data_IF_116420078433
#
_entry.id   IF_116420078433
#
_cell.length_a   1.000
_cell.length_b   1.000
_cell.length_c   1.000
_cell.angle_alpha   90.00
_cell.angle_beta   90.00
_cell.angle_gamma   90.00
#
_symmetry.space_group_name_H-M   'P 1'
#
loop_
_entity.id
_entity.type
_entity.pdbx_description
1 polymer ?
#
# COMPACT_ATOMS: atom_id res chain seq x y z
N UNK A 1 33.32 13.10 -21.71
CA UNK A 1 32.25 13.70 -22.68
C UNK A 1 31.37 13.13 -21.45
N UNK A 2 30.63 13.71 -20.56
CA UNK A 2 29.40 13.14 -19.73
C UNK A 2 28.33 12.60 -20.52
N UNK A 3 27.93 11.82 -19.60
CA UNK A 3 26.78 11.05 -20.18
C UNK A 3 25.90 11.88 -20.12
N UNK A 4 25.52 11.68 -21.79
CA UNK A 4 23.82 12.27 -22.25
C UNK A 4 22.84 11.21 -22.30
N UNK A 5 21.41 11.06 -22.01
CA UNK A 5 20.41 10.21 -22.49
C UNK A 5 19.28 11.13 -23.50
N UNK A 6 19.39 10.72 -23.95
CA UNK A 6 18.19 10.99 -25.03
C UNK A 6 16.47 9.61 -25.21
N UNK A 7 15.37 10.41 -24.80
CA UNK A 7 14.18 9.51 -24.68
C UNK A 7 13.59 9.64 -25.92
N UNK A 8 13.38 7.94 -26.56
CA UNK A 8 12.95 7.57 -27.64
C UNK A 8 11.70 6.70 -27.30
N UNK A 9 10.29 7.49 -27.22
CA UNK A 9 9.28 6.76 -27.45
C UNK A 9 9.29 5.77 -28.62
N UNK A 10 8.50 4.60 -28.35
CA UNK A 10 8.81 3.36 -29.61
C UNK A 10 7.50 3.29 -29.86
N UNK A 11 6.77 3.80 -30.93
CA UNK A 11 5.26 4.10 -31.42
C UNK A 11 5.25 2.24 -32.30
N UNK A 12 4.71 1.73 -31.84
CA UNK A 12 3.41 0.68 -32.23
C UNK A 12 3.10 0.43 -33.72
N UNK A 13 3.16 0.05 -34.58
CA UNK A 13 2.71 0.03 -35.88
C UNK A 13 1.00 -0.18 -35.58
N UNK A 14 0.36 0.85 -36.18
CA UNK A 14 -0.78 1.43 -35.38
C UNK A 14 -0.91 2.33 -34.63
N UNK A 15 -0.58 4.05 -35.46
CA UNK A 15 -0.45 5.32 -34.67
C UNK A 15 -1.64 5.74 -33.43
N UNK A 16 -2.10 4.70 -32.72
CA UNK A 16 -3.69 4.81 -31.63
C UNK A 16 -3.49 4.57 -30.25
N UNK A 17 -2.63 3.22 -29.98
CA UNK A 17 -2.06 2.95 -28.94
C UNK A 17 -0.56 3.86 -28.39
N UNK A 18 -0.16 4.45 -27.27
CA UNK A 18 0.93 4.88 -26.59
C UNK A 18 1.33 3.12 -26.15
N UNK A 19 2.63 2.53 -26.87
CA UNK A 19 3.06 1.02 -26.51
C UNK A 19 3.87 1.87 -25.37
N UNK A 20 3.88 0.63 -24.10
CA UNK A 20 4.35 0.51 -22.82
C UNK A 20 5.74 0.58 -22.76
N UNK A 21 6.51 1.04 -24.21
CA UNK A 21 7.82 1.02 -24.46
C UNK A 21 8.61 1.76 -24.61
N UNK A 22 9.72 2.48 -24.05
CA UNK A 22 10.67 3.34 -24.72
C UNK A 22 12.07 2.91 -24.64
N UNK A 23 12.82 3.74 -25.32
CA UNK A 23 14.25 3.50 -25.83
C UNK A 23 14.96 4.46 -25.05
N UNK A 24 15.99 4.80 -24.04
CA UNK A 24 16.84 5.34 -23.57
C UNK A 24 17.94 4.98 -24.28
N UNK A 25 18.65 6.68 -24.95
CA UNK A 25 20.27 6.22 -26.03
C UNK A 25 21.28 6.68 -25.16
N UNK A 26 21.96 6.11 -24.28
CA UNK A 26 22.92 6.47 -23.55
C UNK A 26 24.05 6.88 -24.45
N UNK A 27 24.65 8.19 -24.63
CA UNK A 27 25.94 8.38 -25.35
C UNK A 27 27.31 9.17 -24.28
N UNK A 28 28.56 8.48 -24.25
CA UNK A 28 29.26 8.73 -23.61
C UNK A 28 30.20 7.60 -22.67
N UNK A 29 30.52 7.49 -21.91
CA UNK A 29 30.73 7.03 -20.61
C UNK A 29 29.94 6.44 -19.55
N UNK A 30 30.01 5.58 -18.69
CA UNK A 30 29.20 5.58 -17.87
C UNK A 30 30.41 4.69 -16.79
N UNK A 31 30.59 5.48 -15.65
CA UNK A 31 31.65 5.58 -14.68
C UNK A 31 30.62 5.93 -13.24
N UNK A 32 31.64 5.72 -11.84
CA UNK A 32 30.49 5.55 -10.71
C UNK A 32 29.63 7.10 -10.48
N UNK A 33 30.17 8.83 -11.26
CA UNK A 33 29.01 9.33 -10.73
C UNK A 33 28.06 9.42 -12.12
N UNK A 34 28.13 9.02 -12.99
CA UNK A 34 27.62 9.15 -14.47
C UNK A 34 26.43 7.97 -14.30
N UNK A 35 26.50 6.72 -13.79
CA UNK A 35 25.63 5.87 -13.60
C UNK A 35 24.70 5.84 -12.53
N UNK A 36 25.27 6.68 -11.61
CA UNK A 36 23.82 7.57 -11.00
C UNK A 36 22.81 7.82 -11.49
N UNK A 37 23.28 9.13 -12.77
CA UNK A 37 21.99 9.66 -13.59
C UNK A 37 21.53 8.82 -14.36
N UNK A 38 22.21 7.92 -15.38
CA UNK A 38 21.32 6.44 -15.92
C UNK A 38 20.37 5.95 -14.91
N UNK A 39 20.66 5.75 -13.66
CA UNK A 39 19.61 5.18 -12.49
C UNK A 39 18.82 5.73 -12.80
N UNK A 40 18.45 7.16 -12.18
CA UNK A 40 17.44 8.23 -11.78
C UNK A 40 16.70 8.30 -13.06
N UNK A 41 16.97 8.52 -14.46
CA UNK A 41 16.93 8.49 -16.17
C UNK A 41 15.81 7.44 -15.78
N UNK A 42 16.50 6.28 -15.62
CA UNK A 42 15.49 4.92 -15.83
C UNK A 42 14.24 5.13 -14.33
N UNK A 43 14.32 5.18 -13.45
CA UNK A 43 13.99 5.48 -12.43
C UNK A 43 12.41 6.01 -12.45
N UNK A 44 12.78 7.51 -13.29
CA UNK A 44 11.91 8.40 -14.18
C UNK A 44 11.09 7.83 -14.81
N UNK A 45 11.51 6.94 -16.01
CA UNK A 45 10.59 6.08 -16.66
C UNK A 45 9.72 4.97 -16.21
N UNK A 46 10.21 4.45 -15.22
CA UNK A 46 9.48 3.32 -14.48
C UNK A 46 8.24 4.46 -13.61
N UNK A 47 8.64 5.52 -12.78
CA UNK A 47 7.78 6.06 -12.29
C UNK A 47 6.84 6.88 -12.94
N UNK A 48 6.93 7.21 -14.39
CA UNK A 48 6.22 7.54 -15.23
C UNK A 48 4.80 6.47 -15.81
N UNK A 49 5.05 5.36 -15.11
CA UNK A 49 4.70 3.92 -15.45
C UNK A 49 4.91 3.07 -16.73
N UNK A 50 6.12 3.10 -17.71
CA UNK A 50 6.71 2.49 -17.99
C UNK A 50 7.27 1.40 -18.10
N UNK A 51 7.39 0.34 -18.16
CA UNK A 51 7.51 -0.59 -17.96
C UNK A 51 8.78 -1.27 -18.64
N UNK A 52 8.57 -1.07 -19.92
CA UNK A 52 9.55 -1.68 -20.99
C UNK A 52 10.27 -0.77 -21.73
N UNK A 53 11.59 -0.57 -20.99
CA UNK A 53 12.56 0.03 -21.00
C UNK A 53 14.05 -0.58 -21.64
N UNK A 54 14.40 -0.11 -23.27
CA UNK A 54 15.39 -0.79 -23.89
C UNK A 54 16.03 0.38 -23.87
N UNK A 55 17.75 -0.07 -23.10
CA UNK A 55 19.45 0.57 -22.71
C UNK A 55 20.26 0.75 -24.68
N UNK A 56 20.05 1.58 -25.35
CA UNK A 56 21.04 1.57 -26.49
C UNK A 56 22.37 2.49 -25.87
N UNK A 57 23.27 1.29 -25.79
CA UNK A 57 24.87 2.04 -25.49
C UNK A 57 25.45 1.90 -26.56
N UNK A 58 25.03 2.01 -27.82
CA UNK A 58 25.94 1.59 -29.01
C UNK A 58 27.13 2.92 -29.04
N UNK A 59 26.52 4.41 -28.39
CA UNK A 59 27.36 5.11 -28.50
C UNK A 59 28.44 5.48 -27.19
N UNK A 60 28.35 4.28 -26.25
CA UNK A 60 28.88 4.30 -24.82
C UNK A 60 30.11 3.79 -24.91
N UNK A 61 31.48 4.32 -24.90
CA UNK A 61 32.68 3.82 -24.85
C UNK A 61 33.57 3.33 -23.44
N UNK A 62 33.05 3.57 -22.63
CA UNK A 62 33.44 2.75 -21.28
C UNK A 62 32.60 2.51 -20.20
N UNK A 63 32.76 1.06 -19.49
CA UNK A 63 31.78 1.09 -18.30
C UNK A 63 32.64 0.55 -17.61
N UNK A 64 32.41 1.31 -16.25
CA UNK A 64 33.20 0.89 -14.96
C UNK A 64 32.54 -0.37 -14.16
N UNK A 65 33.07 -1.05 -13.27
CA UNK A 65 32.70 -1.74 -12.52
C UNK A 65 31.38 -1.14 -11.81
N UNK A 66 31.62 0.10 -11.55
CA UNK A 66 30.20 0.21 -10.68
C UNK A 66 28.75 0.32 -11.83
N UNK A 67 29.30 1.12 -12.69
CA UNK A 67 28.25 0.97 -13.76
C UNK A 67 27.93 -0.54 -14.48
N UNK A 68 28.63 -1.49 -14.29
CA UNK A 68 27.94 -3.01 -14.50
C UNK A 68 26.85 -2.75 -12.89
N UNK A 69 27.13 -2.60 -11.94
CA UNK A 69 26.27 -2.84 -10.52
C UNK A 69 24.91 -1.87 -11.03
N UNK A 70 25.36 -0.97 -11.34
CA UNK A 70 24.01 -0.17 -11.74
C UNK A 70 22.88 -0.59 -12.82
N UNK A 71 23.69 -0.94 -13.76
CA UNK A 71 23.05 -1.71 -14.94
C UNK A 71 21.71 -3.22 -14.70
N UNK A 72 22.56 -3.60 -13.06
CA UNK A 72 22.44 -5.24 -12.96
C UNK A 72 21.52 -4.44 -11.58
N UNK A 73 21.11 -3.23 -10.91
CA UNK A 73 20.39 -3.09 -10.26
C UNK A 73 19.13 -2.67 -10.90
N UNK A 74 19.34 -2.16 -12.21
CA UNK A 74 17.90 -1.29 -12.86
C UNK A 74 17.26 -2.49 -13.75
N UNK A 75 18.03 -3.55 -14.04
CA UNK A 75 17.16 -4.55 -14.54
C UNK A 75 16.31 -5.56 -13.53
N UNK A 76 17.14 -5.50 -12.25
CA UNK A 76 16.59 -6.66 -11.17
C UNK A 76 14.94 -5.15 -10.82
N UNK A 77 15.52 -4.08 -10.76
CA UNK A 77 14.08 -3.29 -10.07
C UNK A 77 13.16 -3.19 -10.75
N UNK A 78 13.52 -3.07 -12.49
CA UNK A 78 12.74 -3.59 -13.60
C UNK A 78 11.78 -4.67 -13.22
N UNK A 79 12.57 -5.53 -12.88
CA UNK A 79 12.14 -7.08 -13.52
C UNK A 79 11.26 -7.18 -11.87
N UNK A 80 11.71 -6.77 -11.05
CA UNK A 80 11.13 -6.76 -9.99
C UNK A 80 8.90 -6.48 -9.92
N UNK A 81 9.38 -5.79 -10.97
CA UNK A 81 7.92 -4.50 -10.93
C UNK A 81 7.11 -4.85 -11.99
N UNK A 82 7.59 -6.27 -12.88
CA UNK A 82 7.10 -7.07 -13.74
C UNK A 82 7.37 -6.50 -15.36
N UNK A 83 8.33 -5.55 -14.86
CA UNK A 83 9.09 -4.65 -16.45
C UNK A 83 10.04 -5.20 -16.93
N UNK A 84 10.38 -5.05 -17.81
CA UNK A 84 12.10 -5.17 -18.57
C UNK A 84 12.78 -4.16 -18.23
N UNK A 85 14.03 -3.90 -18.28
CA UNK A 85 14.95 -3.38 -18.31
C UNK A 85 15.98 -4.42 -19.25
N UNK A 86 16.29 -3.96 -20.56
CA UNK A 86 17.01 -4.24 -21.08
C UNK A 86 18.02 -3.95 -21.82
N UNK A 87 19.30 -4.18 -22.33
CA UNK A 87 20.20 -3.91 -23.40
C UNK A 87 20.05 -3.73 -24.67
N UNK A 88 19.14 -3.10 -25.49
CA UNK A 88 18.71 -3.50 -26.92
C UNK A 88 19.93 -3.46 -28.03
N UNK A 89 20.89 -2.90 -28.06
CA UNK A 89 22.53 -2.45 -28.68
C UNK A 89 23.56 -1.97 -27.76
N UNK A 90 24.86 -2.28 -27.83
CA UNK A 90 25.97 -1.70 -27.40
C UNK A 90 26.85 -1.74 -28.11
N UNK A 91 27.82 -0.72 -27.67
CA UNK A 91 29.34 -1.09 -28.82
C UNK A 91 30.38 -2.29 -28.68
N UNK A 92 31.28 -2.30 -29.64
CA UNK A 92 32.05 -3.53 -29.19
C UNK A 92 32.68 -3.70 -28.02
N UNK A 93 33.43 -2.87 -27.39
CA UNK A 93 33.74 -2.62 -26.26
C UNK A 93 33.14 -2.81 -24.79
N UNK A 94 31.86 -2.47 -25.40
CA UNK A 94 30.78 -2.69 -24.29
C UNK A 94 30.56 -4.50 -24.09
N UNK A 95 30.23 -5.05 -25.26
CA UNK A 95 29.53 -5.92 -25.82
C UNK A 95 30.41 -6.85 -24.85
N UNK A 96 32.02 -6.62 -25.48
CA UNK A 96 33.14 -7.47 -25.01
C UNK A 96 33.27 -7.71 -23.18
N UNK A 97 33.18 -6.59 -22.58
CA UNK A 97 33.26 -6.29 -21.06
C UNK A 97 31.86 -7.19 -20.78
N UNK A 98 30.66 -7.49 -21.10
CA UNK A 98 29.20 -7.87 -20.60
C UNK A 98 29.85 -9.11 -20.79
N UNK A 99 30.23 -9.76 -21.98
CA UNK A 99 30.41 -11.15 -22.39
C UNK A 99 31.85 -11.71 -21.41
N UNK A 100 32.71 -10.93 -20.63
CA UNK A 100 33.82 -11.49 -20.18
C UNK A 100 33.20 -11.80 -18.78
N UNK A 101 32.19 -10.73 -18.25
CA UNK A 101 31.51 -10.91 -17.33
C UNK A 101 30.24 -11.89 -17.03
N UNK A 102 30.15 -12.45 -18.10
CA UNK A 102 28.87 -13.65 -18.23
C UNK A 102 27.26 -12.94 -18.20
N UNK A 103 27.45 -11.68 -18.07
CA UNK A 103 26.16 -10.76 -17.95
C UNK A 103 25.66 -10.48 -19.57
N UNK A 104 25.97 -10.68 -20.50
CA UNK A 104 25.24 -10.49 -21.74
C UNK A 104 23.80 -11.47 -21.93
N UNK A 105 23.97 -12.55 -21.38
CA UNK A 105 22.19 -13.19 -21.16
C UNK A 105 21.56 -12.70 -20.41
N UNK A 106 21.82 -12.24 -19.65
CA UNK A 106 21.00 -11.45 -17.77
C UNK A 106 20.39 -10.68 -18.73
N UNK A 107 21.21 -9.09 -19.09
CA UNK A 107 21.24 -7.91 -19.43
C UNK A 107 20.86 -7.53 -20.94
N UNK A 108 20.90 -8.22 -21.62
CA UNK A 108 20.87 -7.77 -23.46
C UNK A 108 19.69 -8.39 -24.03
N UNK A 109 18.87 -7.75 -24.49
CA UNK A 109 17.55 -8.28 -25.62
C UNK A 109 18.43 -9.58 -26.46
N UNK A 110 17.22 -10.79 -26.30
CA UNK A 110 17.87 -11.58 -26.96
C UNK A 110 16.83 -11.41 -27.91
N UNK A 111 17.47 -11.68 -29.29
CA UNK A 111 16.40 -11.80 -30.46
C UNK A 111 15.51 -12.95 -30.31
N UNK A 112 14.17 -12.62 -30.31
CA UNK A 112 13.18 -13.36 -30.36
C UNK A 112 13.05 -13.88 -31.49
N UNK A 113 13.63 -16.04 -31.87
CA UNK A 113 13.49 -16.29 -32.42
C UNK A 113 12.43 -16.69 -32.84
N UNK A 114 11.75 -15.95 -33.97
CA UNK A 114 10.17 -16.40 -33.83
C UNK A 114 10.12 -17.89 -34.34
N UNK A 115 9.13 -18.53 -33.54
CA UNK A 115 8.99 -19.96 -33.42
C UNK A 115 7.84 -19.97 -34.31
N UNK A 116 8.46 -20.51 -35.50
CA UNK A 116 7.57 -21.00 -36.82
C UNK A 116 7.07 -22.68 -36.24
N UNK A 117 5.44 -21.90 -36.05
CA UNK A 117 4.86 -23.27 -36.12
C UNK A 117 4.84 -24.67 -37.13
N UNK A 118 5.23 -25.52 -36.87
CA UNK A 118 5.33 -27.05 -37.56
C UNK A 118 3.92 -27.57 -37.54
N UNK A 119 3.39 -27.96 -38.76
CA UNK A 119 2.16 -28.30 -39.02
C UNK A 119 2.06 -29.92 -38.02
N UNK A 120 0.78 -29.93 -37.82
CA UNK A 120 0.13 -31.24 -37.56
C UNK A 120 0.63 -32.44 -37.80
N UNK A 121 0.93 -33.53 -37.11
CA UNK A 121 0.72 -34.76 -37.66
C UNK A 121 0.13 -36.00 -36.34
N UNK A 122 -0.71 -36.13 -36.75
CA UNK A 122 -1.41 -37.03 -35.81
C UNK A 122 -1.09 -38.81 -35.33
N UNK A 123 -1.31 -38.67 -34.52
CA UNK A 123 -0.97 -40.43 -33.55
C UNK A 123 -2.14 -40.45 -32.19
N UNK A 124 -3.40 -41.08 -32.77
CA UNK A 124 -4.45 -41.19 -31.75
C UNK A 124 -4.00 -42.61 -30.81
N UNK A 125 -4.05 -41.99 -29.47
CA UNK A 125 -4.63 -43.38 -29.00
C UNK A 125 -5.21 -42.54 -27.34
N UNK A 126 -6.42 -43.00 -27.32
CA UNK A 126 -7.78 -42.93 -26.52
C UNK A 126 -6.99 -43.14 -25.17
N UNK A 127 -7.16 -42.48 -23.76
CA UNK A 127 -8.05 -42.68 -22.47
C UNK A 127 -8.44 -41.23 -22.25
N UNK A 128 -9.77 -42.04 -21.93
CA UNK A 128 -10.85 -41.00 -21.13
C UNK A 128 -10.23 -40.89 -19.60
N UNK A 129 -10.17 -39.54 -19.15
CA UNK A 129 -9.86 -38.95 -17.72
C UNK A 129 -11.23 -37.37 -17.46
N UNK A 130 -11.41 -38.27 -16.43
CA UNK A 130 -12.26 -36.89 -16.46
C UNK A 130 -12.48 -35.48 -16.08
N UNK A 131 -13.00 -35.23 -16.80
CA UNK A 131 -13.28 -33.45 -16.71
C UNK A 131 -13.53 -32.62 -15.46
N UNK A 132 -12.34 -31.90 -15.55
CA UNK A 132 -12.20 -31.14 -14.21
C UNK A 132 -13.03 -29.80 -14.84
N UNK A 133 -13.72 -28.85 -13.89
CA UNK A 133 -14.52 -28.13 -14.48
C UNK A 133 -12.92 -27.23 -14.82
N UNK A 134 -13.52 -26.36 -16.16
CA UNK A 134 -12.80 -25.61 -16.71
C UNK A 134 -12.83 -24.50 -15.64
N UNK A 135 -11.25 -23.91 -15.28
CA UNK A 135 -10.91 -23.29 -14.55
C UNK A 135 -11.38 -21.19 -15.55
N UNK A 136 -12.01 -20.96 -14.99
CA UNK A 136 -12.69 -20.22 -15.48
C UNK A 136 -11.99 -18.62 -15.67
N UNK A 137 -11.99 -18.49 -16.71
CA UNK A 137 -10.53 -17.21 -16.86
C UNK A 137 -10.99 -16.20 -16.42
N UNK A 138 -10.09 -15.71 -15.16
CA UNK A 138 -10.94 -14.61 -14.36
C UNK A 138 -11.45 -13.41 -14.94
N UNK A 139 -12.44 -13.13 -14.58
CA UNK A 139 -13.23 -12.05 -15.67
C UNK A 139 -12.63 -10.72 -15.68
N UNK A 140 -11.65 -10.16 -16.25
CA UNK A 140 -11.14 -8.78 -15.92
C UNK A 140 -12.34 -7.90 -15.60
N UNK A 141 -12.40 -7.28 -14.41
CA UNK A 141 -13.42 -6.42 -13.81
C UNK A 141 -13.38 -5.89 -14.60
N UNK A 142 -14.59 -4.69 -15.27
CA UNK A 142 -14.53 -3.49 -16.30
C UNK A 142 -13.99 -2.60 -15.42
N UNK A 143 -13.03 -1.65 -16.06
CA UNK A 143 -12.36 -0.56 -15.60
C UNK A 143 -13.98 0.55 -15.77
N UNK A 144 -14.05 1.20 -13.84
CA UNK A 144 -15.20 2.52 -13.78
C UNK A 144 -14.44 3.44 -13.34
N UNK A 145 -15.12 4.21 -14.63
CA UNK A 145 -15.02 5.83 -13.45
C UNK A 145 -16.43 6.23 -13.09
N UNK A 146 -15.66 6.99 -11.93
CA UNK A 146 -16.46 7.38 -10.76
C UNK A 146 -15.49 8.80 -10.07
N UNK A 147 -16.87 9.59 -10.54
CA UNK A 147 -15.92 10.82 -10.20
C UNK A 147 -14.58 11.14 -11.02
N UNK A 148 -13.85 11.84 -9.88
CA UNK A 148 -12.26 12.04 -10.15
C UNK A 148 -11.33 10.57 -9.93
N UNK A 149 -12.32 9.34 -9.82
CA UNK A 149 -11.52 8.10 -9.50
C UNK A 149 -11.45 6.84 -10.91
N UNK A 150 -10.19 6.78 -11.35
CA UNK A 150 -10.71 5.28 -12.23
C UNK A 150 -11.03 3.94 -11.27
N UNK A 151 -11.72 3.36 -11.14
CA UNK A 151 -11.60 2.07 -10.71
C UNK A 151 -11.16 1.11 -11.53
N UNK A 152 -10.25 0.21 -10.82
CA UNK A 152 -9.94 -0.59 -12.16
C UNK A 152 -9.89 -2.57 -11.70
N UNK A 153 -10.30 -3.49 -12.27
CA UNK A 153 -9.98 -4.93 -11.84
C UNK A 153 -11.44 -5.28 -10.61
N UNK A 154 -12.24 -4.36 -10.22
CA UNK A 154 -13.57 -4.81 -9.74
C UNK A 154 -13.50 -6.25 -9.41
N UNK A 155 -14.06 -6.96 -8.29
CA UNK A 155 -14.48 -7.77 -8.03
C UNK A 155 -15.89 -7.31 -6.79
N UNK A 156 -16.93 -7.75 -7.35
CA UNK A 156 -18.24 -7.70 -6.36
C UNK A 156 -18.65 -8.82 -5.29
N UNK A 157 -17.62 -9.92 -5.75
CA UNK A 157 -17.57 -10.80 -4.24
C UNK A 157 -17.39 -10.67 -2.91
N UNK A 158 -17.89 -9.22 -2.40
CA UNK A 158 -17.80 -8.34 -1.43
C UNK A 158 -18.63 -9.20 -0.27
N UNK A 159 -19.99 -9.87 -1.28
CA UNK A 159 -20.92 -10.13 0.19
C UNK A 159 -20.72 -11.17 1.14
N UNK A 160 -19.92 -11.56 1.39
CA UNK A 160 -19.45 -12.69 2.91
C UNK A 160 -19.35 -11.43 4.00
N UNK A 161 -20.12 -10.98 4.89
CA UNK A 161 -19.18 -10.29 5.80
C UNK A 161 -18.31 -10.81 6.88
N UNK A 162 -17.57 -9.63 7.21
CA UNK A 162 -16.48 -10.79 8.48
C UNK A 162 -17.06 -9.88 9.89
N UNK A 163 -16.59 -10.68 10.74
CA UNK A 163 -17.15 -10.49 12.44
C UNK A 163 -15.92 -9.60 12.78
N UNK A 164 -16.14 -8.42 12.95
CA UNK A 164 -15.52 -7.60 13.77
C UNK A 164 -15.78 -7.75 15.49
N UNK A 165 -14.45 -7.25 16.29
CA UNK A 165 -15.12 -7.32 17.54
C UNK A 165 -14.50 -6.18 18.24
N UNK A 166 -14.97 -4.68 18.69
CA UNK A 166 -14.66 -3.80 19.49
C UNK A 166 -13.97 -4.91 21.37
N UNK A 167 -12.98 -4.12 21.17
CA UNK A 167 -11.53 -4.30 22.34
C UNK A 167 -11.64 -3.49 23.32
N UNK A 168 -11.85 -3.18 24.37
CA UNK A 168 -11.23 -1.93 25.44
C UNK A 168 -12.53 -1.20 25.25
N UNK A 169 -12.56 0.03 26.11
CA UNK A 169 -13.47 1.06 26.34
C UNK A 169 -12.19 1.79 25.30
N UNK A 170 -13.07 3.13 24.57
CA UNK A 170 -12.26 3.97 23.91
C UNK A 170 -11.47 5.05 25.10
N UNK A 171 -10.43 5.06 25.10
CA UNK A 171 -9.50 5.52 26.75
C UNK A 171 -10.62 6.90 26.50
N UNK A 172 -10.64 7.33 25.42
CA UNK A 172 -11.40 8.80 25.24
C UNK A 172 -13.07 9.24 25.73
N UNK A 173 -13.36 8.16 25.65
CA UNK A 173 -15.13 8.24 26.12
C UNK A 173 -14.91 8.05 27.90
N UNK A 174 -15.31 9.26 28.21
CA UNK A 174 -16.13 9.37 29.54
C UNK A 174 -15.49 9.35 30.56
N UNK A 175 -14.14 9.03 30.89
CA UNK A 175 -13.27 9.41 31.98
C UNK A 175 -12.92 7.90 32.96
N UNK A 176 -13.81 6.71 31.75
CA UNK A 176 -14.00 5.37 32.39
C UNK A 176 -12.24 4.73 32.37
N UNK A 177 -12.10 3.98 33.48
CA UNK A 177 -10.99 3.30 33.31
C UNK A 177 -10.44 2.38 32.42
N UNK A 178 -9.45 2.60 31.57
CA UNK A 178 -9.11 1.22 30.47
C UNK A 178 -9.04 0.12 31.15
N UNK A 179 -9.89 -0.98 30.94
CA UNK A 179 -9.16 -1.95 31.28
C UNK A 179 -8.69 -2.70 30.22
N UNK A 180 -7.69 -3.52 31.32
CA UNK A 180 -6.31 -4.70 30.76
C UNK A 180 -7.59 -5.30 29.97
N UNK A 181 -7.16 -5.52 28.43
CA UNK A 181 -7.31 -6.57 27.78
C UNK A 181 -6.46 -7.94 27.99
N UNK A 182 -7.47 -9.04 27.49
CA UNK A 182 -6.73 -10.23 27.39
C UNK A 182 -5.42 -9.89 26.38
N UNK A 183 -4.32 -10.55 26.01
CA UNK A 183 -3.81 -10.61 24.90
C UNK A 183 -4.76 -11.22 23.34
N UNK A 184 -4.57 -10.51 22.47
CA UNK A 184 -4.96 -10.75 21.11
C UNK A 184 -3.94 -11.21 20.35
N UNK A 185 -3.86 -12.62 19.81
CA UNK A 185 -3.30 -13.26 18.82
C UNK A 185 -3.50 -13.19 17.36
N UNK A 186 -2.61 -12.08 16.68
CA UNK A 186 -2.78 -11.84 14.99
C UNK A 186 -2.66 -12.71 14.18
N UNK A 187 -3.61 -13.37 13.60
CA UNK A 187 -3.41 -14.76 12.52
C UNK A 187 -3.36 -14.03 11.39
N UNK A 188 -2.43 -15.04 10.54
CA UNK A 188 -2.73 -14.67 9.15
C UNK A 188 -3.51 -14.08 8.56
N UNK A 189 -4.71 -14.48 8.53
CA UNK A 189 -6.24 -13.91 7.96
C UNK A 189 -6.67 -13.01 9.10
N UNK A 190 -6.14 -12.20 10.37
CA UNK A 190 -6.12 -11.53 11.28
C UNK A 190 -5.80 -9.74 10.41
N UNK A 191 -6.63 -9.01 11.65
CA UNK A 191 -6.68 -7.44 11.19
C UNK A 191 -7.08 -6.72 12.34
N UNK A 192 -6.59 -5.92 12.57
CA UNK A 192 -6.92 -4.43 13.72
C UNK A 192 -6.31 -3.27 13.91
N UNK A 193 -6.88 -2.63 14.74
CA UNK A 193 -6.58 -1.06 15.05
C UNK A 193 -6.63 -0.59 16.18
N UNK A 194 -6.11 0.35 16.29
CA UNK A 194 -6.61 1.39 17.72
C UNK A 194 -5.09 1.41 18.68
N UNK A 195 -5.17 1.92 19.68
CA UNK A 195 -4.32 1.79 20.98
C UNK A 195 -3.92 0.46 21.58
N UNK A 196 -2.24 0.17 21.30
CA UNK A 196 -2.22 -1.00 21.97
C UNK A 196 -0.51 -1.15 22.00
N UNK A 197 -0.26 -2.14 22.50
CA UNK A 197 1.33 -2.58 22.72
C UNK A 197 1.33 -4.12 22.16
N UNK A 198 2.49 -4.31 22.39
CA UNK A 198 3.02 -6.22 22.21
C UNK A 198 2.88 -6.66 23.36
N UNK A 199 2.41 -7.87 23.62
CA UNK A 199 1.97 -8.30 24.40
C UNK A 199 2.68 -8.40 25.54
N UNK A 200 3.92 -8.41 25.74
CA UNK A 200 5.09 -8.61 26.30
C UNK A 200 5.25 -7.32 27.07
N UNK A 201 5.23 -6.05 26.63
CA UNK A 201 5.51 -4.83 26.90
C UNK A 201 4.40 -4.28 28.27
N UNK A 202 3.91 -5.33 28.53
CA UNK A 202 3.15 -4.94 29.74
C UNK A 202 1.12 -4.33 29.20
N UNK A 203 0.75 -3.71 30.14
CA UNK A 203 -0.08 -2.95 30.17
C UNK A 203 -0.61 -1.98 28.98
N UNK A 204 -1.73 -2.14 27.75
CA UNK A 204 -1.76 -1.31 26.86
C UNK A 204 -1.95 -0.09 27.53
N UNK A 205 -2.51 0.22 28.87
CA UNK A 205 -2.54 1.73 29.44
C UNK A 205 -1.29 2.18 29.53
N UNK A 206 0.08 1.67 29.37
CA UNK A 206 1.06 2.07 29.82
C UNK A 206 2.31 2.27 28.90
N UNK A 207 1.99 1.88 28.20
CA UNK A 207 3.43 0.99 26.66
C UNK A 207 2.02 1.01 25.46
N UNK A 208 0.77 0.69 25.27
CA UNK A 208 0.08 1.24 23.61
C UNK A 208 0.22 2.47 23.06
N UNK A 209 0.39 2.49 21.80
CA UNK A 209 0.44 3.85 20.92
C UNK A 209 -0.64 3.20 20.08
N UNK A 210 -0.18 4.08 18.56
CA UNK A 210 -1.03 3.26 17.29
C UNK A 210 -0.68 1.96 16.88
N UNK A 211 -2.17 1.59 16.62
CA UNK A 211 -1.13 -0.25 16.14
C UNK A 211 -2.40 -0.29 15.11
N UNK A 212 -1.67 -0.92 14.42
CA UNK A 212 -1.94 -1.55 12.82
C UNK A 212 -1.85 -2.88 12.60
N UNK A 213 -2.42 -3.77 12.50
CA UNK A 213 -2.39 -5.37 12.40
C UNK A 213 -2.99 -5.95 10.69
N UNK A 214 -2.21 -6.58 10.26
CA UNK A 214 -2.51 -6.93 8.79
C UNK A 214 -2.10 -8.20 8.52
N UNK A 215 -2.84 -9.09 8.16
CA UNK A 215 -2.13 -10.44 7.88
C UNK A 215 -1.12 -11.37 8.76
N UNK A 216 -1.26 -11.26 9.42
CA UNK A 216 -0.10 -11.66 10.88
C UNK A 216 1.09 -10.88 10.68
N UNK A 217 0.88 -9.67 10.32
CA UNK A 217 2.20 -8.53 11.19
C UNK A 217 1.38 -7.49 11.69
N UNK A 218 2.23 -6.82 13.01
CA UNK A 218 1.68 -6.19 13.52
C UNK A 218 2.56 -4.76 13.69
N UNK A 219 2.35 -3.76 13.66
CA UNK A 219 3.06 -2.56 13.28
C UNK A 219 2.47 -1.76 14.27
N UNK A 220 3.32 -1.07 15.36
CA UNK A 220 2.97 -0.51 16.84
C UNK A 220 3.96 1.11 16.72
N UNK A 221 3.71 2.06 17.09
CA UNK A 221 4.25 3.20 17.33
C UNK A 221 4.06 4.06 18.96
N UNK A 222 4.88 3.05 19.91
CA UNK A 222 5.35 3.93 20.99
C UNK A 222 4.45 5.25 21.47
N UNK A 223 3.71 5.35 22.80
CA UNK A 223 2.92 6.49 22.81
C UNK A 223 3.65 7.98 23.56
N UNK A 224 4.95 8.18 22.69
CA UNK A 224 6.34 9.48 23.36
C UNK A 224 5.92 10.32 21.95
N UNK A 225 6.51 11.56 22.11
CA UNK A 225 7.43 12.29 20.73
C UNK A 225 8.41 12.02 20.09
N UNK A 226 8.31 11.83 19.13
CA UNK A 226 9.21 10.93 17.98
C UNK A 226 9.72 9.55 18.22
N UNK A 227 8.95 8.77 18.49
CA UNK A 227 9.13 7.42 18.81
C UNK A 227 9.33 6.94 17.26
N UNK A 228 10.07 5.68 17.15
CA UNK A 228 9.91 5.42 15.68
C UNK A 228 8.89 4.24 15.91
N UNK A 229 8.47 3.85 14.65
CA UNK A 229 7.72 2.70 14.68
C UNK A 229 8.36 1.45 14.80
N UNK A 230 7.79 0.13 15.54
CA UNK A 230 8.14 -0.96 15.73
C UNK A 230 7.03 -2.66 14.41
N UNK A 231 7.94 -3.52 14.66
CA UNK A 231 6.45 -4.63 14.27
C UNK A 231 7.50 -6.01 14.55
N UNK A 232 6.55 -6.69 14.72
CA UNK A 232 6.86 -8.39 14.99
C UNK A 232 5.40 -8.86 13.46
N UNK A 233 6.21 -9.72 12.85
CA UNK A 233 5.60 -10.14 11.62
C UNK A 233 5.81 -12.10 12.17
N UNK A 234 4.47 -12.61 12.24
CA UNK A 234 4.63 -13.84 12.32
C UNK A 234 4.93 -14.45 11.25
N UNK A 235 5.66 -15.57 11.74
CA UNK A 235 6.72 -16.58 10.75
C UNK A 235 6.90 -18.04 11.30
N UNK A 236 6.29 -19.15 10.77
CA UNK A 236 6.32 -20.22 11.26
C UNK A 236 5.68 -20.78 12.19
N UNK A 237 5.68 -21.09 13.17
CA UNK A 237 4.83 -21.42 14.43
C UNK A 237 4.76 -19.89 15.37
N UNK A 238 5.00 -18.75 15.16
CA UNK A 238 5.42 -17.50 15.87
C UNK A 238 4.00 -16.82 15.31
N UNK A 239 3.23 -16.83 16.28
CA UNK A 239 1.88 -15.84 16.22
C UNK A 239 2.30 -14.64 16.92
N UNK A 240 2.11 -13.54 16.52
CA UNK A 240 2.04 -12.13 17.65
C UNK A 240 1.04 -11.64 18.22
N UNK A 241 1.34 -11.52 19.35
CA UNK A 241 0.86 -11.20 20.43
C UNK A 241 0.34 -9.35 20.41
N UNK A 242 -0.94 -8.91 21.01
CA UNK A 242 -0.88 -7.41 20.99
C UNK A 242 -1.91 -7.67 22.72
N UNK A 243 -1.59 -6.21 22.87
CA UNK A 243 -2.77 -5.60 24.60
C UNK A 243 -3.05 -4.80 23.47
N UNK A 244 -4.51 -4.49 23.92
CA UNK A 244 -5.08 -3.55 23.38
C UNK A 244 -6.22 -2.33 24.13
N UNK A 245 -5.76 -1.42 24.65
CA UNK A 245 -6.29 -0.20 25.46
C UNK A 245 -7.94 -0.08 24.47
N UNK A 246 -7.62 0.11 23.42
CA UNK A 246 -9.04 0.29 22.83
C UNK A 246 -8.49 0.17 21.43
N UNK A 247 -9.52 -0.92 20.36
CA UNK A 247 -9.20 -1.32 18.99
C UNK A 247 -10.25 -1.93 18.53
N UNK A 248 -10.68 -2.33 17.38
CA UNK A 248 -11.03 -3.39 16.38
C UNK A 248 -10.63 -4.08 15.86
N UNK A 249 -10.85 -5.11 16.23
CA UNK A 249 -10.27 -6.73 15.45
C UNK A 249 -11.21 -7.30 14.85
N UNK A 250 -10.49 -7.92 13.37
CA UNK A 250 -11.60 -9.15 12.93
C UNK A 250 -11.11 -10.25 12.43
N UNK A 251 -11.25 -11.40 12.03
CA UNK A 251 -10.55 -12.65 11.60
C UNK A 251 -10.92 -12.81 10.24
N UNK A 252 -10.75 -13.14 9.05
CA UNK A 252 -11.39 -13.32 7.76
C UNK A 252 -10.33 -12.60 6.57
N UNK A 253 -10.19 -12.68 5.59
CA UNK A 253 -9.51 -11.86 4.29
C UNK A 253 -10.83 -11.66 3.70
N UNK A 254 -10.78 -10.07 3.63
CA UNK A 254 -12.03 -9.14 2.73
C UNK A 254 -11.92 -9.70 1.07
N UNK A 255 -13.06 -10.05 0.84
CA UNK A 255 -12.98 -10.84 -0.76
C UNK A 255 -13.78 -9.74 -1.49
N UNK A 256 -14.03 -8.57 -0.90
CA UNK A 256 -14.19 -7.61 -1.84
C UNK A 256 -13.18 -6.88 -2.40
N UNK A 257 -12.54 -5.92 -3.88
CA UNK A 257 -11.84 -5.57 -4.36
C UNK A 257 -11.85 -4.76 -5.27
N UNK A 258 -11.09 -3.70 -5.38
CA UNK A 258 -11.06 -2.49 -6.16
C UNK A 258 -9.37 -1.72 -6.35
N UNK A 259 -8.99 -2.00 -7.51
CA UNK A 259 -7.81 -1.19 -7.83
C UNK A 259 -8.20 0.24 -7.95
N UNK A 260 -7.89 1.20 -7.69
CA UNK A 260 -8.13 2.48 -8.17
C UNK A 260 -6.85 3.35 -8.04
N UNK A 261 -7.24 4.41 -9.05
CA UNK A 261 -6.02 5.55 -9.48
C UNK A 261 -6.82 6.84 -9.98
N UNK A 262 -6.33 7.94 -9.38
CA UNK A 262 -6.44 8.71 -9.99
C UNK A 262 -6.92 9.35 -11.50
N UNK A 263 -7.79 10.56 -11.54
CA UNK A 263 -8.43 9.92 -13.09
C UNK A 263 -8.86 11.39 -13.69
N UNK A 264 -8.28 11.88 -14.67
CA UNK A 264 -8.60 12.65 -15.57
C UNK A 264 -7.31 13.64 -15.05
N UNK A 265 -7.48 15.09 -14.81
CA UNK A 265 -6.47 16.33 -14.02
C UNK A 265 -6.80 16.18 -12.81
N UNK A 266 -7.03 15.02 -11.87
CA UNK A 266 -6.90 14.89 -10.95
C UNK A 266 -5.73 13.92 -10.63
N UNK A 267 -4.87 14.39 -10.01
CA UNK A 267 -3.54 13.33 -9.11
C UNK A 267 -3.45 13.02 -8.18
N UNK A 268 -4.49 12.92 -7.36
CA UNK A 268 -4.87 12.22 -5.91
C UNK A 268 -5.89 11.43 -5.88
N UNK A 269 -6.11 10.82 -4.84
CA UNK A 269 -7.69 10.16 -4.80
C UNK A 269 -8.25 10.81 -3.13
N UNK A 270 -8.88 11.48 -2.68
CA UNK A 270 -9.05 11.48 -1.46
C UNK A 270 -9.66 9.84 -0.75
N UNK A 271 -9.13 9.92 0.52
CA UNK A 271 -9.45 8.85 1.39
C UNK A 271 -11.02 8.29 1.64
N UNK A 272 -11.95 9.12 2.06
CA UNK A 272 -12.99 10.24 2.33
C UNK A 272 -13.59 9.10 1.49
N UNK A 273 -13.47 9.94 -0.11
CA UNK A 273 -14.63 9.91 -1.09
C UNK A 273 -14.03 8.12 -1.86
N UNK A 274 -13.04 7.78 -1.96
CA UNK A 274 -12.60 6.09 -2.18
C UNK A 274 -13.88 5.22 -1.17
N UNK A 275 -13.57 5.26 0.59
CA UNK A 275 -14.31 4.75 1.28
C UNK A 275 -15.69 4.99 0.76
N UNK A 276 -16.33 5.58 0.84
CA UNK A 276 -17.65 6.18 0.40
C UNK A 276 -18.25 5.53 -0.96
N UNK A 277 -17.28 5.24 -2.11
CA UNK A 277 -17.65 4.44 -3.30
C UNK A 277 -17.41 2.78 -2.74
N UNK A 278 -16.65 2.76 -1.81
CA UNK A 278 -16.62 1.06 -1.39
C UNK A 278 -17.80 0.73 -0.59
N UNK A 279 -18.29 1.48 0.15
CA UNK A 279 -19.58 1.49 0.90
C UNK A 279 -20.52 1.47 -0.27
N UNK A 280 -20.97 2.46 -1.23
CA UNK A 280 -22.12 1.76 -2.07
C UNK A 280 -21.74 0.97 -2.99
N UNK A 281 -20.59 0.20 -3.24
CA UNK A 281 -19.87 -1.07 -3.95
C UNK A 281 -20.45 -2.23 -3.10
N UNK A 282 -19.98 -2.19 -1.86
CA UNK A 282 -20.32 -3.56 -0.72
C UNK A 282 -21.81 -3.49 -0.09
N UNK A 283 -22.74 -2.48 -0.94
CA UNK A 283 -24.13 -2.27 -0.55
C UNK A 283 -24.38 -2.84 0.92
N UNK A 284 -23.57 -1.88 1.85
CA UNK A 284 -23.48 -2.07 3.27
C UNK A 284 -22.96 -0.37 4.06
N UNK A 285 -23.83 -0.47 5.11
CA UNK A 285 -23.79 0.86 6.04
C UNK A 285 -22.27 0.98 6.70
N UNK A 286 -21.90 -0.52 7.35
CA UNK A 286 -19.98 -0.65 7.43
C UNK A 286 -19.45 -1.50 7.06
N UNK A 287 -18.05 -1.25 6.42
CA UNK A 287 -16.77 -2.00 5.61
C UNK A 287 -16.23 -1.76 6.76
N UNK A 288 -15.34 -3.46 6.67
CA UNK A 288 -13.90 -2.93 6.90
C UNK A 288 -12.85 -2.58 5.47
N UNK A 289 -11.85 -2.55 5.61
CA UNK A 289 -11.34 -1.67 4.39
C UNK A 289 -9.71 -1.97 4.36
N UNK A 290 -8.87 -2.74 3.85
CA UNK A 290 -7.60 -2.60 3.92
C UNK A 290 -7.40 -2.08 2.31
N UNK A 291 -6.46 -0.97 2.92
CA UNK A 291 -5.71 -0.28 1.20
C UNK A 291 -4.59 -0.54 1.29
N UNK A 292 -3.98 -0.59 -0.15
CA UNK A 292 -2.27 -0.86 0.25
C UNK A 292 -2.04 0.55 -1.20
N UNK A 293 -1.43 1.53 -0.94
CA UNK A 293 -1.39 2.52 -1.46
C UNK A 293 -0.11 2.96 -2.01
N UNK A 294 0.07 4.12 -3.04
CA UNK A 294 1.14 5.29 -3.18
C UNK A 294 0.39 6.32 -2.27
N UNK A 295 1.10 7.00 -1.60
CA UNK A 295 1.08 8.29 -0.94
C UNK A 295 1.05 9.59 -1.49
N UNK A 296 0.17 10.12 -1.93
CA UNK A 296 0.42 11.63 -2.28
C UNK A 296 0.46 12.48 -1.13
N UNK A 297 -0.52 12.23 0.10
CA UNK A 297 0.26 12.97 1.86
C UNK A 297 -0.49 12.19 2.71
N UNK A 298 -0.44 12.03 3.86
CA UNK A 298 -1.53 11.58 4.71
C UNK A 298 -1.48 12.78 5.88
N UNK A 299 -2.52 12.52 6.40
CA UNK A 299 -3.28 13.37 7.36
C UNK A 299 -3.59 12.59 8.26
N UNK A 300 -3.02 13.06 9.84
CA UNK A 300 -3.65 12.16 11.02
C UNK A 300 -2.86 12.90 12.49
N UNK A 301 -3.07 11.98 13.15
CA UNK A 301 -2.35 12.07 14.78
C UNK A 301 -1.89 10.42 15.36
N UNK A 302 -0.92 11.19 16.17
CA UNK A 302 -0.09 9.95 16.49
C UNK A 302 -0.21 10.35 18.51
N UNK A 303 -0.54 8.77 19.26
CA UNK A 303 -0.29 9.67 20.97
C UNK A 303 1.16 9.48 20.57
N UNK A 304 1.37 10.88 22.07
CA UNK A 304 2.38 11.22 22.51
C UNK A 304 2.87 10.88 23.88
N UNK A 305 1.93 10.15 24.47
CA UNK A 305 1.71 10.14 26.68
C UNK A 305 1.23 9.28 26.38
N UNK A 306 1.52 7.65 27.37
CA UNK A 306 0.77 6.60 28.03
C UNK A 306 -0.68 6.96 28.31
N UNK A 307 -1.65 6.51 28.21
CA UNK A 307 -2.79 6.43 28.76
C UNK A 307 -3.17 6.84 30.45
N UNK A 308 -1.96 5.78 30.72
CA UNK A 308 -2.09 5.76 31.86
C UNK A 308 -1.71 7.32 33.05
N UNK A 309 -1.14 8.31 32.19
CA UNK A 309 -0.87 9.63 32.84
C UNK A 309 -1.99 9.87 32.69
N UNK A 310 -3.03 9.91 32.01
CA UNK A 310 -4.03 10.90 31.86
C UNK A 310 -5.16 10.62 33.00
N UNK A 311 -5.11 12.26 33.44
CA UNK A 311 -6.14 12.31 34.66
C UNK A 311 -7.44 12.67 33.94
N UNK A 312 -8.62 12.72 35.13
CA UNK A 312 -9.71 12.61 34.64
C UNK A 312 -10.79 13.70 33.67
N UNK A 313 -9.57 15.03 33.87
CA UNK A 313 -9.99 15.90 32.84
C UNK A 313 -9.49 15.86 31.51
N UNK A 314 -8.16 14.79 31.19
CA UNK A 314 -7.74 15.06 29.93
C UNK A 314 -8.69 13.47 29.50
N UNK A 315 -8.77 14.99 28.29
CA UNK A 315 -9.98 14.12 26.93
C UNK A 315 -9.48 14.47 25.55
N UNK A 316 -8.25 13.56 25.38
CA UNK A 316 -6.99 13.81 24.30
C UNK A 316 -8.26 14.52 22.98
N UNK A 317 -9.08 13.64 22.57
CA UNK A 317 -10.08 13.82 21.66
C UNK A 317 -11.45 14.65 22.21
N UNK A 318 -12.08 15.61 22.96
CA UNK A 318 -12.40 16.30 23.41
C UNK A 318 -12.86 17.92 22.19
N UNK A 319 -11.99 17.68 21.55
CA UNK A 319 -11.70 18.97 20.45
C UNK A 319 -11.04 19.84 20.97
N UNK A 320 -10.79 20.05 22.38
CA UNK A 320 -9.95 20.90 23.02
C UNK A 320 -8.69 20.88 22.37
N UNK A 321 -8.25 22.14 22.02
CA UNK A 321 -7.49 22.22 20.91
C UNK A 321 -5.83 22.09 22.28
N UNK A 322 -6.33 22.44 23.26
CA UNK A 322 -5.17 22.94 24.45
C UNK A 322 -4.87 21.40 24.89
N UNK A 323 -5.81 20.42 25.46
CA UNK A 323 -5.99 19.21 25.85
C UNK A 323 -5.06 18.42 24.49
N UNK A 324 -5.90 18.02 23.66
CA UNK A 324 -5.30 17.51 22.05
C UNK A 324 -3.49 17.65 22.43
N UNK A 325 -3.55 19.05 21.86
CA UNK A 325 -2.10 19.64 21.51
C UNK A 325 -0.72 18.83 22.83
N UNK A 326 -1.48 18.32 23.85
CA UNK A 326 -0.81 17.77 24.97
C UNK A 326 -0.38 16.71 24.99
N UNK A 327 -1.32 15.80 24.27
CA UNK A 327 -1.47 14.44 24.37
C UNK A 327 -1.27 13.73 22.37
N UNK A 328 -1.21 14.78 21.69
CA UNK A 328 -1.23 14.03 20.48
C UNK A 328 -0.36 14.98 19.57
N UNK A 329 0.85 14.17 18.17
CA UNK A 329 1.25 14.99 17.46
C UNK A 329 0.27 15.04 16.49
N UNK A 330 0.12 16.21 15.33
CA UNK A 330 -1.05 16.12 14.64
C UNK A 330 -0.35 16.62 13.84
N UNK A 331 -0.53 16.25 12.22
CA UNK A 331 -0.04 16.89 10.96
C UNK A 331 -1.36 17.76 11.00
N UNK A 332 -0.15 18.93 10.09
CA UNK A 332 -1.15 19.89 9.95
C UNK A 332 -0.80 20.27 8.41
N UNK A 333 -0.50 19.51 7.74
CA UNK A 333 0.00 19.25 6.31
C UNK A 333 0.24 18.04 6.00
N UNK A 334 0.38 17.96 4.94
CA UNK A 334 -0.12 16.46 3.82
C UNK A 334 1.47 15.98 4.74
N UNK A 335 1.83 14.60 5.17
CA UNK A 335 3.07 14.09 5.17
C UNK A 335 3.28 12.55 4.60
N UNK A 336 4.16 12.37 4.99
CA UNK A 336 5.22 10.78 4.02
C UNK A 336 4.48 10.73 2.43
N UNK A 337 4.75 12.32 1.64
CA UNK A 337 4.71 12.14 0.15
C UNK A 337 5.54 10.68 -0.79
N UNK A 338 4.82 10.39 -1.34
CA UNK A 338 6.13 9.40 -2.02
C UNK A 338 6.72 8.25 -1.71
N UNK A 339 5.51 7.31 -0.38
CA UNK A 339 5.66 6.55 0.37
C UNK A 339 4.49 5.52 -0.37
N UNK A 340 4.60 4.22 0.37
CA UNK A 340 3.65 3.42 0.23
C UNK A 340 3.22 3.35 1.38
N UNK A 341 2.01 2.91 1.69
CA UNK A 341 0.83 2.42 2.96
C UNK A 341 0.52 1.67 2.77
N UNK A 342 0.35 1.06 4.00
CA UNK A 342 -0.89 -0.17 4.30
C UNK A 342 -1.88 0.68 5.33
N UNK A 343 -2.75 0.72 5.08
CA UNK A 343 -4.22 1.17 5.89
C UNK A 343 -5.40 0.80 6.02
N UNK A 344 -6.12 0.31 7.31
CA UNK A 344 -6.76 -0.92 7.75
C UNK A 344 -7.74 0.27 8.58
N UNK A 345 -8.86 -0.15 8.42
CA UNK A 345 -9.80 0.05 9.85
C UNK A 345 -11.30 -0.13 8.91
N UNK A 346 -12.16 0.81 9.45
CA UNK A 346 -13.85 0.80 9.43
C UNK A 346 -14.16 1.76 8.63
N UNK A 347 -15.19 1.74 8.04
CA UNK A 347 -16.30 2.90 7.73
C UNK A 347 -17.44 2.88 7.73
N UNK A 348 -18.53 4.23 7.95
CA UNK A 348 -19.65 4.20 8.19
C UNK A 348 -20.69 5.41 7.60
N UNK A 349 -21.75 5.15 6.77
CA UNK A 349 -22.50 6.24 6.88
C UNK A 349 -23.39 6.25 7.89
N UNK A 350 -23.60 5.75 8.89
CA UNK A 350 -24.38 5.55 9.97
C UNK A 350 -24.04 4.86 11.34
N UNK A 351 -23.09 5.74 11.97
CA UNK A 351 -22.55 4.45 12.64
C UNK A 351 -22.72 4.50 14.30
N UNK A 352 -23.52 3.51 14.81
CA UNK A 352 -24.34 3.46 16.16
C UNK A 352 -24.07 2.60 16.91
N UNK A 353 -24.56 2.48 18.39
CA UNK A 353 -24.33 1.75 19.24
C UNK A 353 -23.12 2.30 19.52
N UNK A 354 -21.91 1.38 20.05
CA UNK A 354 -20.40 1.49 19.96
C UNK A 354 -19.91 1.70 19.30
N UNK A 355 -19.96 1.41 17.92
CA UNK A 355 -19.49 2.29 16.86
C UNK A 355 -18.88 3.32 16.54
N UNK A 356 -20.26 4.25 17.01
CA UNK A 356 -20.46 6.01 16.74
C UNK A 356 -19.44 6.66 17.94
N UNK A 357 -18.98 5.76 18.89
CA UNK A 357 -17.95 6.31 19.68
C UNK A 357 -16.29 6.16 19.04
N UNK A 358 -16.51 4.80 18.23
CA UNK A 358 -14.78 4.47 17.93
C UNK A 358 -14.45 5.38 16.62
N UNK A 359 -15.72 5.58 15.76
CA UNK A 359 -15.42 6.86 14.33
C UNK A 359 -15.21 8.12 14.52
N UNK A 360 -14.74 8.87 13.48
CA UNK A 360 -14.88 10.12 12.99
C UNK A 360 -15.26 10.46 11.67
N UNK A 361 -15.86 11.63 11.65
CA UNK A 361 -15.75 12.01 10.07
C UNK A 361 -14.36 11.91 9.50
N UNK A 362 -14.39 11.38 8.04
CA UNK A 362 -13.03 11.34 7.39
C UNK A 362 -12.73 12.27 6.50
N UNK A 363 -14.04 13.41 6.35
CA UNK A 363 -13.66 14.42 5.41
C UNK A 363 -13.23 15.70 6.14
N UNK A 364 -13.03 15.28 7.36
CA UNK A 364 -12.63 16.65 8.48
C UNK A 364 -13.65 17.70 8.73
N UNK A 365 -15.18 17.22 8.32
CA UNK A 365 -15.99 18.00 8.62
C UNK A 365 -16.20 18.22 10.62
N UNK A 366 -16.97 19.28 10.59
CA UNK A 366 -17.30 19.48 12.24
C UNK A 366 -18.80 18.79 12.49
N UNK A 367 -18.09 17.97 13.70
CA UNK A 367 -19.96 17.05 13.80
C UNK A 367 -21.05 17.75 14.15
N UNK A 368 -21.80 16.42 12.73
CA UNK A 368 -23.37 17.43 12.82
C UNK A 368 -23.41 18.00 11.33
N UNK A 369 -22.53 17.78 10.74
CA UNK A 369 -22.89 18.84 9.40
C UNK A 369 -23.07 17.59 8.16
N UNK A 370 -24.68 17.57 8.45
CA UNK A 370 -25.41 16.16 7.64
C UNK A 370 -24.51 14.41 7.56
N UNK A 371 -25.41 14.05 6.46
CA UNK A 371 -24.34 12.73 6.50
C UNK A 371 -23.01 12.56 6.03
N UNK A 372 -22.29 12.25 6.76
CA UNK A 372 -20.40 12.50 6.68
C UNK A 372 -20.28 10.72 6.41
N UNK A 373 -19.48 10.03 5.77
CA UNK A 373 -18.58 9.37 5.88
C UNK A 373 -17.85 8.82 6.93
N UNK A 374 -17.97 8.01 8.20
CA UNK A 374 -17.41 8.17 9.30
C UNK A 374 -16.14 6.90 9.36
N UNK A 375 -14.79 6.89 10.03
CA UNK A 375 -14.03 6.00 10.16
C UNK A 375 -13.29 5.81 11.11
N UNK A 376 -12.08 5.02 11.35
CA UNK A 376 -10.95 4.79 12.23
C UNK A 376 -10.25 4.13 11.07
N UNK A 377 -9.24 4.98 11.28
CA UNK A 377 -8.15 4.50 10.21
C UNK A 377 -6.66 4.58 10.29
N UNK A 378 -6.19 3.71 10.66
CA UNK A 378 -4.84 3.33 11.04
C UNK A 378 -3.90 2.76 9.48
N UNK A 379 -2.43 3.92 9.52
CA UNK A 379 -1.74 3.63 8.35
C UNK A 379 -0.51 3.32 9.10
N UNK A 380 0.06 2.30 8.28
CA UNK A 380 2.00 1.71 8.48
C UNK A 380 2.54 2.00 7.06
N UNK A 381 3.09 2.92 7.42
CA UNK A 381 3.98 3.76 6.05
C UNK A 381 5.17 3.04 6.22
N UNK A 382 5.68 3.05 4.34
CA UNK A 382 7.05 1.91 4.18
C UNK A 382 7.53 2.97 3.35
N UNK A 383 9.00 2.64 3.03
CA UNK A 383 9.67 3.10 1.92
C UNK A 383 9.29 2.82 0.69
N UNK A 384 9.33 3.67 -0.42
CA UNK A 384 8.63 3.65 -1.95
C UNK A 384 8.58 1.86 -2.38
N UNK A 385 7.06 1.75 -2.45
CA UNK A 385 6.94 0.05 -3.08
C UNK A 385 6.17 -0.31 -4.20
N UNK A 386 6.97 0.11 -5.91
CA UNK A 386 6.02 0.18 -6.75
C UNK A 386 4.49 -0.40 -6.65
N UNK A 387 3.29 -0.10 -6.93
CA UNK A 387 2.19 -1.04 -7.24
C UNK A 387 1.86 -1.61 -8.05
N UNK A 388 1.42 -3.00 -8.45
CA UNK A 388 1.25 -3.25 -9.44
C UNK A 388 0.05 -2.74 -10.00
N UNK A 389 -0.71 -2.46 -10.76
CA UNK A 389 -2.09 -2.55 -11.84
C UNK A 389 -2.62 -3.56 -11.88
N UNK A 390 -3.65 -3.61 -11.32
CA UNK A 390 -4.60 -4.72 -11.67
C UNK A 390 -4.91 -5.94 -10.24
N UNK A 391 -5.37 -7.18 -10.26
CA UNK A 391 -5.48 -8.05 -9.50
C UNK A 391 -4.59 -8.48 -8.38
N UNK A 392 -4.68 -7.64 -7.38
CA UNK A 392 -3.48 -8.53 -6.79
C UNK A 392 -3.69 -8.94 -5.24
N UNK A 393 -3.21 -10.26 -4.58
CA UNK A 393 -3.38 -11.01 -3.07
C UNK A 393 -3.04 -10.19 -2.44
N UNK A 394 -3.59 -10.00 -1.18
CA UNK A 394 -3.40 -9.00 -0.10
C UNK A 394 -2.23 -9.25 0.78
N UNK A 395 -2.25 -11.05 1.08
CA UNK A 395 -1.11 -11.95 2.01
C UNK A 395 -0.15 -11.31 1.44
N UNK A 396 0.27 -11.73 0.09
CA UNK A 396 1.85 -11.40 -0.60
C UNK A 396 2.03 -10.44 -0.38
N UNK A 397 1.40 -9.14 -0.64
CA UNK A 397 1.80 -8.28 -0.52
C UNK A 397 2.30 -7.30 0.74
N UNK A 398 1.04 -7.75 1.56
CA UNK A 398 1.17 -7.30 3.49
C UNK A 398 2.79 -8.08 3.35
N UNK A 399 3.08 -9.34 3.28
CA UNK A 399 4.13 -9.73 3.60
C UNK A 399 5.70 -9.00 3.24
N UNK A 400 5.45 -8.88 1.64
CA UNK A 400 6.64 -7.73 1.24
C UNK A 400 6.98 -6.62 1.81
N UNK A 401 5.62 -6.09 2.30
CA UNK A 401 5.65 -4.71 3.00
C UNK A 401 6.34 -4.64 4.18
N UNK A 402 5.66 -5.76 5.14
CA UNK A 402 6.45 -6.65 6.49
C UNK A 402 8.13 -6.53 6.24
N UNK A 403 8.55 -7.16 5.02
CA UNK A 403 9.96 -7.45 5.22
C UNK A 403 10.84 -6.42 5.23
N UNK A 404 9.88 -4.73 5.48
CA UNK A 404 11.18 -3.65 5.48
C UNK A 404 10.31 -3.16 7.22
N UNK A 405 10.85 -2.23 7.64
CA UNK A 405 10.89 -1.63 8.40
C UNK A 405 9.71 -0.47 8.37
N UNK A 406 8.24 -0.01 9.03
CA UNK A 406 7.92 0.88 9.27
C UNK A 406 8.46 1.85 8.98
N UNK A 407 8.18 2.80 8.49
CA UNK A 407 9.10 4.51 8.90
C UNK A 407 8.03 5.01 9.75
N UNK A 408 6.72 4.77 9.69
CA UNK A 408 5.35 5.64 10.40
C UNK A 408 4.41 4.51 10.71
N UNK A 409 3.75 4.57 12.20
CA UNK A 409 2.43 4.04 11.96
C UNK A 409 2.08 5.24 12.50
N UNK A 410 0.69 6.05 11.81
CA UNK A 410 -0.41 6.57 12.37
C UNK A 410 -1.97 6.56 12.36
N UNK A 411 -2.59 7.64 13.07
CA UNK A 411 -4.06 7.53 12.94
C UNK A 411 -4.71 8.32 12.17
N UNK A 412 -5.28 8.27 10.63
CA UNK A 412 -5.51 8.89 9.78
C UNK A 412 -6.80 9.72 10.60
N UNK A 413 -6.60 10.84 10.36
CA UNK A 413 -7.93 11.94 10.90
C UNK A 413 -7.51 13.12 10.48
N UNK A 414 -8.86 13.70 9.44
CA UNK A 414 -8.62 14.76 8.81
C UNK A 414 -8.40 16.37 9.04
N UNK A 415 -7.85 17.31 9.17
CA UNK A 415 -7.69 18.11 9.27
C UNK A 415 -9.15 19.68 9.29
N UNK A 416 -10.23 19.53 9.46
CA UNK A 416 -11.06 20.80 9.53
C UNK A 416 -10.15 21.89 9.26
N UNK A 417 -8.85 22.46 9.66
CA UNK A 417 -8.39 23.51 9.66
C UNK A 417 -6.71 23.34 9.12
N UNK A 418 -6.57 23.22 8.03
CA UNK A 418 -5.66 23.00 7.47
C UNK A 418 -4.35 23.94 6.93
N UNK A 419 -3.15 24.19 6.96
CA UNK A 419 -2.32 24.75 7.13
C UNK A 419 -1.70 25.13 5.83
N UNK A 420 -1.83 23.69 4.97
CA UNK A 420 -1.34 23.45 3.89
C UNK A 420 -2.31 21.92 3.37
N UNK A 421 -2.63 22.06 1.70
CA UNK A 421 -3.27 20.96 1.67
C UNK A 421 -4.58 21.22 1.17
N UNK A 422 -5.18 20.01 1.21
CA UNK A 422 -6.92 19.41 1.70
C UNK A 422 -7.31 19.64 3.25
N UNK A 423 -6.27 19.32 3.67
CA UNK A 423 -6.50 18.31 5.08
C UNK A 423 -6.99 17.52 5.50
N UNK A 424 -7.19 16.45 4.06
CA UNK A 424 -7.34 14.76 4.40
C UNK A 424 -5.95 14.01 3.65
N UNK A 425 -6.34 12.77 3.64
CA UNK A 425 -5.82 11.35 3.02
C UNK A 425 -5.48 12.03 1.80
N UNK A 426 -4.83 11.80 1.29
CA UNK A 426 -4.81 11.21 -0.59
C UNK A 426 -3.60 10.32 -0.83
N UNK A 427 -4.17 9.68 -1.87
CA UNK A 427 -3.46 9.08 -2.54
C UNK A 427 -3.34 8.55 -3.91
N UNK A 428 -2.20 7.97 -4.87
CA UNK A 428 -2.26 8.65 -6.01
C UNK A 428 -2.92 7.47 -6.93
N UNK A 429 -1.95 6.08 -6.38
CA UNK A 429 -3.25 4.71 -6.86
C UNK A 429 -2.71 4.09 -5.71
N UNK A 430 -3.43 2.89 -5.83
CA UNK A 430 -3.43 1.31 -4.85
C UNK A 430 -4.80 0.38 -4.97
N UNK A 431 -4.69 -0.37 -4.17
CA UNK A 431 -5.80 -1.25 -4.19
C UNK A 431 -6.38 -1.34 -2.78
N UNK A 432 -7.71 -1.56 -2.72
CA UNK A 432 -8.61 -1.96 -1.80
C UNK A 432 -9.38 -2.70 -1.72
N UNK A 433 -9.28 -3.53 -0.47
CA UNK A 433 -9.81 -4.47 -0.33
C UNK A 433 -11.10 -4.32 0.88
N UNK A 434 -12.13 -4.69 0.91
CA UNK A 434 -13.57 -4.59 1.75
C UNK A 434 -14.32 -6.01 1.97
N UNK A 435 -14.38 -5.98 2.77
CA UNK A 435 -16.28 -6.78 3.53
C UNK A 435 -17.05 -5.72 4.10
N UNK A 436 -18.48 -6.16 4.08
CA UNK A 436 -19.22 -5.95 4.92
C UNK A 436 -18.84 -6.27 6.75
N UNK A 437 -18.87 -5.43 7.64
CA UNK A 437 -18.78 -5.46 8.64
C UNK A 437 -19.33 -5.76 9.78
N UNK A 438 -19.84 -6.85 10.25
CA UNK A 438 -20.59 -6.93 11.69
C UNK A 438 -20.20 -6.74 12.53
N UNK A 439 -20.41 -5.71 13.91
CA UNK A 439 -19.37 -5.43 14.90
C UNK A 439 -20.10 -5.48 16.51
N UNK A 440 -19.37 -7.00 17.36
CA UNK A 440 -19.77 -7.07 18.54
C UNK A 440 -18.86 -6.43 19.42
N UNK A 441 -19.52 -6.14 20.62
CA UNK A 441 -19.09 -5.44 22.03
C UNK A 441 -18.50 -6.48 22.55
N UNK A 442 -17.06 -6.64 22.87
CA UNK A 442 -16.33 -8.23 23.40
C UNK A 442 -15.31 -7.94 24.03
N UNK A 443 -15.20 -9.03 24.86
CA UNK A 443 -13.58 -9.19 25.27
C UNK A 443 -12.79 -10.37 23.71
N UNK A 444 -11.54 -10.51 23.53
CA UNK A 444 -11.01 -11.18 22.60
C UNK A 444 -11.03 -12.59 23.20
N UNK A 445 -12.01 -13.70 22.41
CA UNK A 445 -11.85 -14.82 22.72
C UNK A 445 -11.12 -15.58 22.32
#
# INVERSE_FOLDING_TARGET
MDLSIERRPVFGAGGDTFDDRIDLVARGRIDIESAEELEAAVDEELRLGRHTIRLDLTEVGFLSSAGIRVLFNIHRAAKATGGSCLISAASEPITRVLTLARLAPILMEQPVEQPVEPAVEAVTAGHSAPSLPATATPRRGIDQRIEGILLTGCDSSAAVPVDGCLLGSSPWTNGRAVTDQPPVNVLRAGFGIGIGCFADEGPAVTSGGELLAACGAVFIRPPRPFAAADSIVGSGDHVPAVRVAAGLFWEGLPRGLSGFEAAGDETAVRVDELVSIILDRAQADVVAVVIVAEVQGLVGAELIRPLAEALSDDHPTSGIAATAARWLSFSREPVHPGTTAVIVGVASRNATGALASFVRPLDGAAAGAGPTTSGHLHAAIFPHRPLRRGVSELTPIIDDLAASAPLAVMHLLGDPLPVLGSGQSELVRGVCWFAPLTIRAGTAG
#
